data_IF_217280150087
#
_entry.id   IF_217280150087
#
_cell.length_a   1.000
_cell.length_b   1.000
_cell.length_c   1.000
_cell.angle_alpha   90.00
_cell.angle_beta   90.00
_cell.angle_gamma   90.00
#
_symmetry.space_group_name_H-M   'P 1'
#
loop_
_entity.id
_entity.type
_entity.pdbx_description
1 polymer ?
#
# COMPACT_ATOMS: atom_id res chain seq x y z
N UNK A 1 -26.10 5.74 -3.79
CA UNK A 1 -24.48 6.34 -3.38
C UNK A 1 -23.09 5.30 -3.80
N UNK A 2 -23.07 4.68 -4.87
CA UNK A 2 -22.30 3.88 -5.60
C UNK A 2 -20.86 4.83 -6.43
N UNK A 3 -19.58 4.65 -5.32
CA UNK A 3 -18.77 5.77 -5.73
C UNK A 3 -17.36 5.74 -4.84
N UNK A 4 -17.58 5.38 -3.71
CA UNK A 4 -16.05 5.32 -2.47
C UNK A 4 -15.36 4.05 -2.44
N UNK A 5 -16.09 2.36 -3.10
CA UNK A 5 -15.65 1.54 -2.69
C UNK A 5 -14.97 0.96 -3.67
N UNK A 6 -14.51 1.81 -4.94
CA UNK A 6 -13.97 0.63 -6.05
C UNK A 6 -12.84 0.12 -5.51
N UNK A 7 -11.89 1.17 -5.17
CA UNK A 7 -10.43 0.88 -4.66
C UNK A 7 -10.24 0.93 -3.58
N UNK A 8 -11.24 0.70 -2.62
CA UNK A 8 -10.85 -0.30 -1.42
C UNK A 8 -11.31 -1.40 -1.35
N UNK A 9 -12.63 -1.89 -1.87
CA UNK A 9 -12.60 -3.19 -2.56
C UNK A 9 -11.62 -3.80 -3.22
N UNK A 10 -10.85 -3.29 -4.73
CA UNK A 10 -9.81 -3.83 -5.02
C UNK A 10 -8.58 -3.91 -3.68
N UNK A 11 -8.29 -2.54 -3.06
CA UNK A 11 -7.22 -2.97 -2.31
C UNK A 11 -7.41 -4.46 -1.26
N UNK A 12 -8.76 -4.25 -1.07
CA UNK A 12 -8.94 -5.79 -0.15
C UNK A 12 -8.79 -7.17 -0.90
N UNK A 13 -9.98 -7.03 -1.93
CA UNK A 13 -9.09 -8.04 -2.58
C UNK A 13 -8.08 -8.89 -3.02
N UNK A 14 -6.71 -7.89 -3.02
CA UNK A 14 -5.58 -8.28 -3.03
C UNK A 14 -5.15 -8.64 -1.50
N UNK A 15 -5.31 -7.79 -0.82
CA UNK A 15 -5.03 -8.10 0.41
C UNK A 15 -5.26 -9.02 1.31
N UNK A 16 -6.53 -9.62 0.86
CA UNK A 16 -7.17 -11.26 0.89
C UNK A 16 -6.43 -12.41 0.71
N UNK A 17 -6.04 -11.79 -0.52
CA UNK A 17 -5.29 -13.25 -1.41
C UNK A 17 -3.89 -13.00 -0.87
N UNK A 18 -3.79 -12.57 -0.27
CA UNK A 18 -1.70 -12.17 0.33
C UNK A 18 -1.79 -12.53 2.09
N UNK A 19 -3.25 -12.92 2.10
CA UNK A 19 -3.32 -13.44 3.41
C UNK A 19 -2.92 -12.36 4.61
N UNK A 20 -3.28 -10.45 3.87
CA UNK A 20 -2.98 -9.57 5.36
C UNK A 20 -3.81 -9.82 6.11
N UNK A 21 -3.47 -9.21 7.35
CA UNK A 21 -4.02 -8.81 8.76
C UNK A 21 -5.15 -7.64 8.26
N UNK A 22 -4.67 -6.74 7.49
CA UNK A 22 -5.14 -5.50 7.40
C UNK A 22 -6.17 -5.42 6.08
N UNK A 23 -7.27 -4.38 6.69
CA UNK A 23 -8.44 -3.96 5.87
C UNK A 23 -8.55 -2.79 5.93
N UNK A 24 -8.91 -2.26 4.27
CA UNK A 24 -9.00 -0.95 4.07
C UNK A 24 -10.47 -0.74 4.54
N UNK A 25 -10.39 0.27 5.10
CA UNK A 25 -11.84 0.91 5.67
C UNK A 25 -11.82 2.59 5.13
N UNK A 26 -10.98 3.22 5.57
CA UNK A 26 -11.14 4.90 4.57
C UNK A 26 -9.31 4.69 3.87
N UNK A 27 -9.28 4.60 3.08
CA UNK A 27 -8.23 4.55 1.80
C UNK A 27 -7.27 6.24 2.06
N UNK A 28 -8.00 7.09 2.31
CA UNK A 28 -7.12 8.44 2.37
C UNK A 28 -6.40 8.40 4.11
N UNK A 29 -7.20 7.72 4.81
CA UNK A 29 -6.53 7.44 6.48
C UNK A 29 -5.28 6.02 6.48
N UNK A 30 -5.78 4.84 5.73
CA UNK A 30 -5.06 3.86 6.35
C UNK A 30 -3.73 3.76 5.27
N UNK A 31 -4.09 5.00 4.11
CA UNK A 31 -2.62 4.92 3.25
C UNK A 31 -1.22 6.26 3.86
N UNK A 32 -1.81 6.80 5.34
CA UNK A 32 -1.21 7.90 5.15
C UNK A 32 0.49 7.75 6.01
N UNK A 33 0.72 6.08 6.18
CA UNK A 33 1.88 6.30 6.66
C UNK A 33 2.91 5.10 5.33
N UNK A 34 2.25 5.18 4.24
CA UNK A 34 2.74 4.76 2.78
C UNK A 34 3.03 2.32 3.19
N UNK A 35 2.76 2.50 4.60
CA UNK A 35 2.82 0.59 4.69
C UNK A 35 1.35 0.06 3.85
N UNK A 36 0.13 0.48 4.05
CA UNK A 36 -0.19 -0.34 3.18
C UNK A 36 -0.66 -0.12 1.50
N UNK A 37 0.31 1.00 1.17
CA UNK A 37 0.52 0.84 -0.08
C UNK A 37 1.59 0.06 -0.57
N UNK A 38 2.81 -0.21 0.51
CA UNK A 38 3.73 -1.30 0.37
C UNK A 38 2.76 -2.44 0.06
N UNK A 39 2.09 -2.65 1.18
CA UNK A 39 1.84 -4.49 1.49
C UNK A 39 0.50 -4.95 0.31
N UNK A 40 -0.40 -3.62 -0.39
CA UNK A 40 -0.60 -4.00 -1.51
C UNK A 40 -0.08 -3.89 -3.00
N UNK A 41 1.19 -3.45 -3.07
CA UNK A 41 1.90 -3.43 -4.27
C UNK A 41 2.37 -4.86 -3.82
N UNK A 42 3.05 -5.49 -3.04
CA UNK A 42 3.71 -6.52 -2.58
C UNK A 42 2.52 -7.42 -2.83
N UNK A 43 1.42 -7.84 -2.91
CA UNK A 43 -0.02 -8.30 -3.29
C UNK A 43 -0.32 -8.71 -4.50
N UNK A 44 -0.09 -7.09 -5.35
CA UNK A 44 -0.45 -7.16 -6.55
C UNK A 44 0.77 -8.03 -7.10
N UNK A 45 1.75 -7.16 -7.13
CA UNK A 45 3.12 -7.91 -8.12
C UNK A 45 3.86 -9.61 -7.93
N UNK A 46 3.34 -9.86 -6.48
CA UNK A 46 4.19 -11.44 -5.88
C UNK A 46 5.47 -10.50 -5.03
N UNK A 47 6.27 -9.26 -5.37
CA UNK A 47 7.28 -9.06 -4.53
C UNK A 47 7.42 -8.28 -3.32
N UNK A 48 8.19 -8.17 -3.06
CA UNK A 48 8.62 -7.44 -2.03
C UNK A 48 9.08 -6.11 -2.09
N UNK A 49 8.80 -5.34 -1.78
CA UNK A 49 8.72 -4.01 -1.66
C UNK A 49 10.02 -3.39 -0.90
N UNK A 50 11.16 -3.29 -0.90
CA UNK A 50 12.38 -3.48 -0.57
C UNK A 50 12.43 -2.03 0.98
N UNK A 51 12.99 -1.82 1.36
CA UNK A 51 13.32 -0.24 1.78
C UNK A 51 12.20 0.10 2.58
N UNK A 52 11.30 -0.77 3.42
CA UNK A 52 10.24 -0.48 4.04
C UNK A 52 10.40 -0.09 5.01
N UNK A 53 10.40 1.39 5.58
CA UNK A 53 10.25 1.95 7.09
C UNK A 53 9.15 1.50 7.77
N UNK A 54 8.82 0.33 8.73
CA UNK A 54 7.88 -0.22 9.49
C UNK A 54 7.69 0.51 9.89
N UNK A 55 7.31 1.87 10.74
CA UNK A 55 7.47 2.85 11.75
C UNK A 55 7.99 4.43 11.73
N UNK A 56 7.79 4.89 10.41
CA UNK A 56 8.37 6.26 10.08
C UNK A 56 7.69 6.99 11.16
N UNK A 57 8.77 7.86 11.23
CA UNK A 57 8.43 8.99 12.24
C UNK A 57 8.57 10.56 12.06
N UNK A 58 8.66 10.28 10.71
CA UNK A 58 9.12 11.53 10.22
C UNK A 58 8.46 11.87 8.94
N UNK A 59 7.89 12.93 8.35
CA UNK A 59 7.16 13.26 7.12
C UNK A 59 8.14 13.26 6.30
N UNK A 60 9.28 12.97 5.63
CA UNK A 60 9.79 12.41 4.93
C UNK A 60 10.11 10.45 4.87
N UNK A 61 10.58 10.19 6.48
CA UNK A 61 9.80 8.84 6.08
C UNK A 61 8.73 8.35 5.67
N UNK A 62 7.07 8.78 5.70
CA UNK A 62 6.28 8.28 5.45
C UNK A 62 5.91 8.69 4.03
N UNK A 63 6.62 9.39 3.26
CA UNK A 63 7.35 9.72 1.83
C UNK A 63 8.08 8.79 1.35
N UNK A 64 8.85 8.20 1.97
CA UNK A 64 10.39 7.23 1.67
C UNK A 64 9.80 5.66 0.79
N UNK A 65 8.81 5.25 1.38
CA UNK A 65 7.93 4.17 1.07
C UNK A 65 7.27 4.30 -0.15
N UNK A 66 6.87 5.48 -0.60
CA UNK A 66 6.07 5.90 -1.82
C UNK A 66 7.43 6.08 -2.88
N UNK A 67 8.15 6.41 -3.01
CA UNK A 67 9.25 6.51 -3.94
C UNK A 67 10.17 5.16 -4.47
N UNK A 68 10.43 4.33 -3.11
CA UNK A 68 10.04 2.93 -3.29
C UNK A 68 9.33 1.98 -4.49
N UNK A 69 8.27 2.47 -4.39
CA UNK A 69 7.39 1.62 -4.63
C UNK A 69 7.58 2.32 -6.07
N UNK A 70 7.50 3.67 -6.59
CA UNK A 70 7.70 4.14 -7.52
C UNK A 70 8.71 3.65 -8.02
N UNK A 71 9.46 3.22 -8.40
CA UNK A 71 11.00 2.98 -8.21
C UNK A 71 10.74 1.49 -8.98
N UNK A 72 9.94 0.67 -8.23
CA UNK A 72 9.35 -0.78 -9.19
C UNK A 72 8.81 -0.82 -10.51
N UNK A 73 7.93 0.25 -10.48
CA UNK A 73 6.85 0.57 -11.28
C UNK A 73 8.10 1.50 -12.73
N UNK A 74 8.80 1.95 -12.60
CA UNK A 74 9.97 2.83 -13.49
C UNK A 74 10.74 1.65 -14.61
N UNK A 75 10.72 1.09 -14.27
CA UNK A 75 11.43 -0.69 -14.72
C UNK A 75 10.63 -1.32 -15.72
N UNK A 76 9.53 -1.07 -16.03
CA UNK A 76 8.27 -1.97 -17.19
C UNK A 76 7.98 -1.21 -18.18
#
# INVERSE_FOLDING_TARGET
>A
MLGKCIYTDWANYYLERAKSKRKVVDLSADCRDGLLLAEVIEAVTSFKVPDIIKKPKTQQQMLAPSYGAVCCCSVT
#
